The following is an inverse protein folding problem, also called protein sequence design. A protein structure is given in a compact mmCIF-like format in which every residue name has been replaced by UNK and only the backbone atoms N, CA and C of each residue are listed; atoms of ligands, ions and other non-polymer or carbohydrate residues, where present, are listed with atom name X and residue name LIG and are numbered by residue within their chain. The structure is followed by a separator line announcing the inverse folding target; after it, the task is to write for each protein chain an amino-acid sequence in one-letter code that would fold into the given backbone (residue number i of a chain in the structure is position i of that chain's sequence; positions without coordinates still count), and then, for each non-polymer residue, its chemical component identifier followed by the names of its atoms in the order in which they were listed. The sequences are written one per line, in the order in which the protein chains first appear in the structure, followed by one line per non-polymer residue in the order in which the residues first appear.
data_IF_138907844253
#
_entry.id   IF_138907844253
#
_cell.length_a   1.000
_cell.length_b   1.000
_cell.length_c   1.000
_cell.angle_alpha   90.00
_cell.angle_beta   90.00
_cell.angle_gamma   90.00
#
_symmetry.space_group_name_H-M   'P 1'
#
loop_
_entity.id
_entity.type
_entity.pdbx_description
1 polymer ?
#
# COMPACT_ATOMS: atom_id res chain seq x y z
N UNK A 1 -19.78 12.48 43.44
CA UNK A 1 -18.35 12.04 43.01
C UNK A 1 -18.32 10.67 43.06
N UNK A 2 -18.24 10.02 41.58
CA UNK A 2 -17.91 8.63 41.72
C UNK A 2 -17.80 8.35 40.12
N UNK A 3 -16.64 8.30 39.68
CA UNK A 3 -16.27 7.99 38.72
C UNK A 3 -16.45 5.94 38.21
N UNK A 4 -17.01 5.93 36.93
CA UNK A 4 -16.88 4.62 36.31
C UNK A 4 -17.18 5.20 34.76
N UNK A 5 -16.16 5.00 34.22
CA UNK A 5 -15.05 4.05 34.17
C UNK A 5 -15.56 2.88 33.20
N UNK A 6 -15.22 2.63 31.69
CA UNK A 6 -15.62 1.22 31.40
C UNK A 6 -16.28 1.36 29.75
N UNK A 7 -16.04 2.49 29.11
CA UNK A 7 -17.36 1.97 27.52
C UNK A 7 -15.73 2.17 26.54
N UNK A 8 -15.49 0.79 26.48
CA UNK A 8 -14.37 0.79 25.68
C UNK A 8 -14.97 0.22 24.52
N UNK A 9 -15.57 1.06 23.12
CA UNK A 9 -16.30 0.48 21.98
C UNK A 9 -15.46 -0.18 21.56
N UNK A 10 -15.89 -1.54 21.94
CA UNK A 10 -15.86 -3.13 20.99
C UNK A 10 -14.45 -2.82 19.87
N UNK A 11 -13.92 -2.89 20.09
CA UNK A 11 -12.55 -2.95 19.16
C UNK A 11 -12.82 -3.95 17.55
N UNK A 12 -13.76 -4.97 18.04
CA UNK A 12 -14.42 -5.57 17.05
C UNK A 12 -15.04 -5.30 15.85
N UNK A 13 -15.60 -4.24 16.27
CA UNK A 13 -16.58 -3.30 15.45
C UNK A 13 -16.19 -2.44 14.20
N UNK A 14 -14.92 -2.03 15.01
CA UNK A 14 -14.15 -1.42 13.99
C UNK A 14 -13.16 -2.00 13.15
N UNK A 15 -12.70 -3.38 13.34
CA UNK A 15 -12.33 -4.43 12.23
C UNK A 15 -13.22 -4.95 11.68
N UNK A 16 -14.41 -4.95 11.80
CA UNK A 16 -15.49 -5.19 10.98
C UNK A 16 -15.91 -4.11 9.65
N UNK A 17 -15.70 -2.82 10.08
CA UNK A 17 -16.25 -1.34 8.99
C UNK A 17 -14.77 -1.35 8.01
N UNK A 18 -13.62 -2.26 8.74
CA UNK A 18 -12.33 -1.80 7.62
C UNK A 18 -12.05 -3.10 6.47
N UNK A 19 -12.76 -4.41 7.41
CA UNK A 19 -12.85 -5.72 6.33
C UNK A 19 -13.97 -5.43 5.26
N UNK A 20 -15.35 -4.43 5.51
CA UNK A 20 -16.37 -4.37 4.50
C UNK A 20 -15.61 -3.64 3.09
N UNK A 21 -14.37 -2.71 2.42
CA UNK A 21 -13.79 -2.39 1.83
C UNK A 21 -13.48 -3.48 0.36
N UNK A 22 -14.65 -3.59 -0.08
CA UNK A 22 -14.41 -4.79 -1.38
C UNK A 22 -13.66 -5.09 -2.63
N UNK A 23 -12.46 -4.11 -1.74
CA UNK A 23 -11.49 -4.14 -3.07
C UNK A 23 -10.10 -4.37 -2.64
N UNK A 24 -9.81 -5.14 -1.89
CA UNK A 24 -8.29 -5.62 -1.26
C UNK A 24 -7.61 -6.47 0.26
N UNK A 25 -9.33 -6.35 1.12
CA UNK A 25 -8.68 -6.48 2.50
C UNK A 25 -9.62 -8.07 2.78
N UNK A 26 -10.84 -8.52 2.07
CA UNK A 26 -11.44 -9.53 2.48
C UNK A 26 -10.37 -10.71 1.81
N UNK A 27 -9.00 -10.83 1.35
CA UNK A 27 -8.76 -12.13 1.33
C UNK A 27 -7.64 -11.98 2.20
N UNK A 28 -6.99 -11.18 2.69
CA UNK A 28 -6.21 -11.11 3.96
C UNK A 28 -7.20 -11.29 5.37
N UNK A 29 -8.08 -10.38 5.36
CA UNK A 29 -8.44 -10.91 6.51
C UNK A 29 -8.79 -12.20 7.10
N UNK A 30 -9.24 -13.21 5.80
CA UNK A 30 -9.60 -14.31 5.68
C UNK A 30 -8.11 -15.27 6.47
N UNK A 31 -7.04 -14.88 5.75
CA UNK A 31 -5.71 -15.47 6.08
C UNK A 31 -5.37 -15.31 7.19
N UNK A 32 -5.88 -14.29 7.91
CA UNK A 32 -5.08 -13.97 9.58
C UNK A 32 -6.21 -14.65 10.87
N UNK A 33 -7.48 -15.06 9.95
CA UNK A 33 -8.70 -15.56 11.05
C UNK A 33 -8.33 -16.86 11.26
N UNK A 34 -7.86 -17.81 10.13
CA UNK A 34 -6.99 -18.72 10.05
C UNK A 34 -5.54 -18.89 10.97
N UNK A 35 -4.86 -17.94 11.26
CA UNK A 35 -3.60 -17.87 11.81
C UNK A 35 -3.80 -17.47 13.63
N UNK A 36 -5.15 -17.37 14.07
CA UNK A 36 -5.80 -17.93 15.22
C UNK A 36 -4.75 -16.75 16.44
N UNK A 37 -4.85 -15.50 15.98
CA UNK A 37 -4.46 -14.21 16.75
C UNK A 37 -5.22 -14.18 17.78
N UNK A 38 -4.60 -14.21 19.46
CA UNK A 38 -4.97 -14.06 20.04
C UNK A 38 -3.88 -12.94 21.09
N UNK A 39 -4.74 -11.57 21.19
CA UNK A 39 -4.29 -10.90 22.42
C UNK A 39 -3.65 -9.88 22.08
N UNK A 40 -3.89 -8.52 22.39
CA UNK A 40 -3.12 -7.11 22.31
C UNK A 40 -1.93 -6.74 21.47
N UNK A 41 -0.74 -7.91 21.66
CA UNK A 41 0.48 -8.23 20.63
C UNK A 41 0.57 -8.34 19.50
N UNK A 42 -0.65 -8.84 19.14
CA UNK A 42 -1.11 -9.12 18.02
C UNK A 42 -1.97 -8.23 17.24
N UNK A 43 -2.56 -7.07 18.36
CA UNK A 43 -3.24 -6.07 17.43
C UNK A 43 -1.87 -5.11 16.79
N UNK A 44 -1.10 -5.06 17.65
CA UNK A 44 0.32 -3.89 16.86
C UNK A 44 0.55 -4.71 15.62
N UNK A 45 0.58 -5.98 16.14
CA UNK A 45 1.64 -6.89 14.59
C UNK A 45 0.56 -6.83 13.92
N UNK A 46 -0.68 -6.56 13.92
CA UNK A 46 -1.57 -6.45 13.21
C UNK A 46 -1.84 -4.81 12.09
N UNK A 47 -1.44 -3.80 13.14
CA UNK A 47 -1.58 -2.67 12.40
C UNK A 47 -0.14 -2.10 12.06
N UNK A 48 0.82 -2.78 12.32
CA UNK A 48 2.25 -2.54 11.53
C UNK A 48 1.87 -3.46 10.47
N UNK A 49 1.32 -4.67 10.06
CA UNK A 49 1.78 -4.83 8.84
C UNK A 49 0.05 -4.52 8.02
N UNK A 50 -0.44 -3.71 8.61
CA UNK A 50 -1.81 -3.34 7.99
C UNK A 50 -1.09 -2.26 7.55
N UNK A 51 -0.15 -1.49 8.18
CA UNK A 51 0.76 -0.38 7.93
C UNK A 51 1.70 -0.15 6.59
N UNK A 52 1.99 -1.52 6.77
CA UNK A 52 3.12 -1.88 5.62
C UNK A 52 2.65 -2.27 4.79
N UNK A 53 1.09 -3.33 4.14
CA UNK A 53 0.65 -3.42 3.07
C UNK A 53 -0.25 -2.54 2.75
N UNK A 54 -0.74 -1.58 3.00
CA UNK A 54 -1.25 -0.30 2.74
C UNK A 54 -0.87 0.62 2.18
N UNK A 55 0.86 0.93 2.79
CA UNK A 55 2.15 2.14 2.58
C UNK A 55 2.43 1.80 1.14
N UNK A 56 2.88 -0.02 0.94
CA UNK A 56 3.17 -0.44 -0.41
C UNK A 56 2.39 -0.78 -0.99
N UNK A 57 0.93 -0.58 -0.83
CA UNK A 57 0.05 -0.26 -1.97
C UNK A 57 -0.21 0.42 -2.61
N UNK A 58 -0.59 1.59 -1.62
CA UNK A 58 -0.78 3.34 -1.99
C UNK A 58 0.36 3.89 -2.62
N UNK A 59 2.08 3.19 -2.47
CA UNK A 59 3.24 3.82 -2.87
C UNK A 59 3.42 3.22 -4.42
N UNK A 60 3.19 1.75 -4.82
CA UNK A 60 2.94 1.12 -6.10
C UNK A 60 1.70 1.77 -7.13
N UNK A 61 0.79 2.12 -6.38
CA UNK A 61 -0.08 2.74 -6.93
C UNK A 61 0.35 4.20 -7.54
N UNK A 62 0.57 4.84 -6.72
CA UNK A 62 0.78 5.98 -6.84
C UNK A 62 2.06 5.89 -8.02
N UNK A 63 3.52 5.27 -8.05
CA UNK A 63 4.35 5.22 -8.97
C UNK A 63 3.45 4.88 -9.84
N UNK A 64 2.66 3.66 -10.14
CA UNK A 64 1.84 3.22 -11.16
C UNK A 64 1.64 4.04 -12.43
N UNK A 65 0.66 5.41 -11.29
CA UNK A 65 0.23 6.42 -12.13
C UNK A 65 1.16 7.55 -12.67
N UNK A 66 2.35 7.51 -11.96
CA UNK A 66 3.47 8.39 -11.87
C UNK A 66 3.96 7.90 -13.37
N UNK A 67 4.82 6.79 -13.60
CA UNK A 67 5.18 6.28 -14.70
C UNK A 67 4.37 6.05 -16.15
N UNK A 68 3.31 5.85 -15.77
CA UNK A 68 1.87 6.07 -17.26
C UNK A 68 2.12 7.63 -17.35
N UNK A 69 2.16 8.85 -16.52
CA UNK A 69 2.20 9.93 -16.98
C UNK A 69 3.68 10.52 -17.52
N UNK A 70 4.78 9.68 -16.77
CA UNK A 70 6.37 10.58 -16.54
C UNK A 70 6.41 10.36 -18.60
N UNK A 71 6.96 12.23 -18.40
CA UNK A 71 7.92 12.58 -19.51
C UNK A 71 8.84 13.29 -19.44
N UNK A 72 9.91 13.37 -19.97
CA UNK A 72 11.15 13.73 -19.75
C UNK A 72 10.90 15.59 -20.20
N UNK A 73 10.32 15.70 -21.10
CA UNK A 73 9.71 17.37 -21.61
C UNK A 73 11.37 17.75 -22.02
N UNK A 74 11.23 18.83 -20.89
CA UNK A 74 12.99 19.85 -20.62
C UNK A 74 13.31 19.66 -19.54
N UNK A 75 13.28 18.30 -18.86
CA UNK A 75 14.48 17.51 -17.67
C UNK A 75 15.80 16.93 -18.59
N UNK A 76 16.77 16.97 -17.45
CA UNK A 76 18.24 16.28 -18.32
C UNK A 76 17.76 14.90 -18.43
N UNK A 77 18.22 14.12 -19.36
CA UNK A 77 18.11 12.53 -19.39
C UNK A 77 18.47 12.07 -18.09
N UNK A 78 19.75 12.52 -17.77
CA UNK A 78 20.26 12.02 -16.35
C UNK A 78 18.91 11.82 -15.29
N UNK A 79 18.29 13.02 -15.00
CA UNK A 79 17.19 13.41 -14.06
C UNK A 79 15.72 12.49 -14.15
N UNK A 80 15.63 12.39 -15.46
CA UNK A 80 14.20 11.50 -15.80
C UNK A 80 14.77 9.81 -15.97
N UNK A 81 15.98 9.99 -15.82
CA UNK A 81 16.06 8.28 -15.44
C UNK A 81 16.01 8.10 -14.12
N UNK A 82 16.63 8.81 -12.99
CA UNK A 82 16.60 8.69 -12.08
C UNK A 82 15.18 8.66 -11.20
N UNK A 83 14.57 9.54 -11.96
CA UNK A 83 13.07 9.70 -11.41
C UNK A 83 11.91 8.46 -11.40
N UNK A 84 12.59 7.94 -13.29
CA UNK A 84 11.62 6.96 -13.41
C UNK A 84 12.27 5.38 -12.47
N UNK A 85 13.93 5.03 -12.45
CA UNK A 85 14.04 4.44 -11.38
C UNK A 85 13.82 4.25 -10.33
N UNK A 86 13.74 5.41 -9.42
CA UNK A 86 13.18 5.64 -8.23
C UNK A 86 11.66 5.31 -8.44
N UNK A 87 10.88 5.31 -9.47
CA UNK A 87 9.05 4.94 -9.43
C UNK A 87 9.17 3.57 -9.70
N UNK A 88 9.99 2.86 -10.54
CA UNK A 88 10.13 1.73 -10.89
C UNK A 88 10.56 0.70 -9.90
N UNK A 89 11.00 1.42 -8.42
CA UNK A 89 11.26 0.89 -7.72
C UNK A 89 10.36 0.21 -6.61
N UNK A 90 9.35 0.59 -6.92
CA UNK A 90 7.97 0.41 -6.15
C UNK A 90 6.91 -0.66 -6.95
N UNK A 91 7.30 -0.74 -8.01
CA UNK A 91 6.42 -1.37 -8.78
C UNK A 91 7.24 -3.06 -9.17
N UNK A 92 7.63 -3.65 -8.06
CA UNK A 92 8.26 -5.06 -8.02
C UNK A 92 7.50 -6.13 -8.71
N UNK A 93 6.26 -5.82 -9.09
CA UNK A 93 5.32 -7.17 -10.08
C UNK A 93 5.03 -6.42 -11.59
N UNK A 94 6.09 -5.67 -11.98
CA UNK A 94 5.31 -5.02 -13.42
C UNK A 94 6.47 -5.96 -14.48
N UNK A 95 5.88 -5.95 -15.31
CA UNK A 95 6.34 -6.71 -16.41
C UNK A 95 7.89 -5.64 -16.50
N UNK A 96 9.59 -6.43 -16.90
CA UNK A 96 10.75 -5.22 -17.10
C UNK A 96 10.36 -4.84 -18.48
N UNK A 97 9.72 -5.62 -19.69
CA UNK A 97 9.06 -5.43 -20.71
C UNK A 97 8.31 -3.90 -20.70
N UNK A 98 7.74 -3.72 -19.84
CA UNK A 98 6.51 -2.80 -20.04
C UNK A 98 7.09 -1.38 -19.06
N UNK A 99 7.78 -1.52 -18.24
CA UNK A 99 8.81 -0.59 -17.44
C UNK A 99 9.33 -0.10 -19.06
N UNK A 100 10.16 -0.74 -19.63
CA UNK A 100 11.03 -0.07 -20.98
C UNK A 100 10.62 0.42 -21.77
N UNK A 101 9.23 -0.39 -22.68
CA UNK A 101 8.45 0.77 -22.91
C UNK A 101 7.79 1.76 -22.33
N UNK A 102 7.26 2.07 -21.52
CA UNK A 102 7.08 3.74 -20.60
C UNK A 102 8.03 4.09 -20.65
N UNK A 103 9.35 4.03 -20.33
CA UNK A 103 10.40 4.69 -20.25
C UNK A 103 10.66 5.06 -21.81
N UNK A 104 10.75 4.59 -22.40
CA UNK A 104 11.41 4.88 -24.00
C UNK A 104 10.40 5.81 -24.70
N UNK A 105 8.71 5.42 -24.32
CA UNK A 105 7.58 6.56 -25.08
C UNK A 105 7.73 7.39 -23.71
N UNK A 106 8.52 8.29 -22.93
CA UNK A 106 8.49 8.78 -22.05
C UNK A 106 9.99 10.26 -22.69
N UNK A 107 11.04 9.06 -23.30
CA UNK A 107 12.22 10.36 -23.67
C UNK A 107 11.51 10.94 -25.06
N UNK A 108 12.04 12.45 -24.65
CA UNK A 108 11.69 13.12 -25.99
C UNK A 108 13.12 13.17 -27.28
#
# INVERSE_FOLDING_TARGET
MEHYGGMYPDDAAHVHAVASNPKGISGWLVSLHDAGVRRVDDLDAFMQNLQGQFEDSIAARHAESCICTLKQGKWLVADYIQEFCSLASHLSNWPKCMLVSYFQGGLN
#
